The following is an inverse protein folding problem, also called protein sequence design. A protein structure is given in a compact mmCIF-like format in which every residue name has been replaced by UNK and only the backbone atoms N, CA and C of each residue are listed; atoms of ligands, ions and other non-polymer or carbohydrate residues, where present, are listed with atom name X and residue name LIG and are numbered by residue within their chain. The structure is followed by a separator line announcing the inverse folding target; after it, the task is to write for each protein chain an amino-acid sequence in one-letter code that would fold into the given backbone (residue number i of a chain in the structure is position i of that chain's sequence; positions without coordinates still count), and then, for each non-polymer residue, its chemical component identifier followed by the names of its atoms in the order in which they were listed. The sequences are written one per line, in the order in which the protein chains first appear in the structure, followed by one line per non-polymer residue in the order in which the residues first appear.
data_IF_211358844686
#
_entry.id   IF_211358844686
#
_cell.length_a   1.000
_cell.length_b   1.000
_cell.length_c   1.000
_cell.angle_alpha   90.00
_cell.angle_beta   90.00
_cell.angle_gamma   90.00
#
_symmetry.space_group_name_H-M   'P 1'
#
loop_
_entity.id
_entity.type
_entity.pdbx_description
1 polymer ?
#
# COMPACT_ATOMS: atom_id res chain seq x y z
N UNK A 1 16.11 9.48 9.36
CA UNK A 1 15.02 8.95 10.06
C UNK A 1 14.71 7.82 9.71
N UNK A 2 13.99 6.76 9.75
CA UNK A 2 13.36 5.72 9.01
C UNK A 2 12.17 5.93 8.17
N UNK A 3 11.90 5.64 6.21
CA UNK A 3 11.12 6.05 6.02
C UNK A 3 10.12 5.20 6.72
N UNK A 4 8.54 5.56 7.02
CA UNK A 4 7.24 5.21 7.50
C UNK A 4 6.81 4.08 6.66
N UNK A 5 6.81 3.41 6.15
CA UNK A 5 5.57 2.47 5.36
C UNK A 5 4.72 1.66 6.26
N UNK A 6 3.50 2.43 5.17
CA UNK A 6 2.38 1.92 5.39
C UNK A 6 1.66 0.35 5.12
N UNK A 7 1.16 -0.59 5.50
CA UNK A 7 0.24 -1.83 4.97
C UNK A 7 -0.68 -1.38 4.23
N UNK A 8 -1.03 -2.06 3.75
CA UNK A 8 -2.14 -2.05 2.48
C UNK A 8 -3.44 -1.50 3.67
N UNK A 9 -3.73 -1.88 4.11
CA UNK A 9 -5.00 -2.06 5.28
C UNK A 9 -4.81 -0.43 5.99
N UNK A 10 -3.59 0.08 6.33
CA UNK A 10 -3.40 1.57 7.00
C UNK A 10 -3.80 2.59 6.00
N UNK A 11 -2.87 2.67 4.24
CA UNK A 11 -2.78 3.19 3.34
C UNK A 11 -4.70 3.25 3.44
N UNK A 12 -5.64 2.16 3.33
CA UNK A 12 -7.41 2.25 3.11
C UNK A 12 -7.53 2.63 3.94
N UNK A 13 -7.48 2.86 5.13
CA UNK A 13 -8.57 3.62 6.31
C UNK A 13 -7.35 5.15 6.23
N UNK A 14 -6.37 5.40 5.82
CA UNK A 14 -5.54 7.31 5.90
C UNK A 14 -6.95 7.36 5.04
N UNK A 15 -6.96 6.81 3.67
CA UNK A 15 -7.51 7.38 2.39
C UNK A 15 -9.67 7.28 2.45
N UNK A 16 -10.11 6.53 3.49
CA UNK A 16 -11.59 6.04 3.50
C UNK A 16 -11.74 5.00 2.54
N UNK A 17 -10.79 4.04 2.07
CA UNK A 17 -10.80 3.77 0.83
C UNK A 17 -11.03 1.98 1.30
N UNK A 18 -11.63 1.01 -0.11
CA UNK A 18 -11.55 -0.36 0.25
C UNK A 18 -9.76 -0.93 0.12
N UNK A 19 -9.50 -1.71 0.61
CA UNK A 19 -8.69 -2.28 0.80
C UNK A 19 -7.96 -3.19 -0.99
N UNK A 20 -8.85 -3.53 -1.85
CA UNK A 20 -9.42 -3.55 -3.00
C UNK A 20 -8.61 -2.36 -3.93
N UNK A 21 -9.44 -1.03 -3.79
CA UNK A 21 -9.08 -0.15 -4.28
C UNK A 21 -7.70 0.45 -4.24
N UNK A 22 -7.26 0.07 -2.66
CA UNK A 22 -5.35 0.35 -2.86
C UNK A 22 -4.66 -0.51 -3.76
N UNK A 23 -5.31 -1.96 -3.73
CA UNK A 23 -4.66 -2.75 -4.24
C UNK A 23 -4.51 -2.39 -5.71
N UNK A 24 -5.44 -2.26 -6.35
CA UNK A 24 -5.79 -1.62 -7.87
C UNK A 24 -4.87 -0.38 -8.37
N UNK A 25 -4.97 0.74 -7.33
CA UNK A 25 -4.05 1.90 -7.75
C UNK A 25 -1.95 0.97 -7.65
N UNK A 26 -2.23 0.39 -6.94
CA UNK A 26 -0.70 -0.47 -6.83
C UNK A 26 -0.48 -1.39 -8.18
N UNK A 27 -1.42 -1.59 -8.57
CA UNK A 27 -1.41 -2.32 -9.81
C UNK A 27 -1.17 -1.60 -11.01
N UNK A 28 -2.06 -0.68 -11.02
CA UNK A 28 -2.00 0.71 -12.35
C UNK A 28 -0.50 1.67 -11.96
N UNK A 29 0.07 1.32 -10.95
CA UNK A 29 1.09 1.95 -10.89
C UNK A 29 0.88 3.47 -10.51
N UNK A 30 -0.42 4.04 -9.56
CA UNK A 30 -0.89 4.85 -9.07
C UNK A 30 -0.04 5.53 -7.83
N UNK A 31 0.29 4.19 -7.53
CA UNK A 31 1.34 4.25 -5.84
C UNK A 31 2.27 3.80 -5.85
N UNK A 32 3.52 4.44 -5.85
CA UNK A 32 4.83 3.64 -5.51
C UNK A 32 4.87 2.27 -3.98
N UNK A 33 4.94 0.88 -4.36
CA UNK A 33 4.72 0.50 -3.37
C UNK A 33 6.49 -0.42 -2.80
N UNK A 34 6.73 -1.04 -2.35
CA UNK A 34 7.85 -2.18 -1.85
C UNK A 34 7.09 -3.60 -1.78
N UNK A 35 7.55 -4.42 -2.16
CA UNK A 35 7.10 -6.10 -2.08
C UNK A 35 8.23 -6.84 -0.76
N UNK A 36 7.62 -6.52 0.20
CA UNK A 36 8.29 -7.58 1.35
C UNK A 36 8.89 -9.23 0.67
N UNK A 37 9.66 -9.60 0.98
CA UNK A 37 10.30 -11.21 0.91
C UNK A 37 8.84 -11.90 1.07
N UNK A 38 7.97 -11.76 2.27
CA UNK A 38 6.80 -12.45 2.50
C UNK A 38 5.75 -12.29 1.62
N UNK A 39 5.94 -11.31 0.67
CA UNK A 39 4.87 -11.11 -0.75
C UNK A 39 3.93 -9.75 0.29
N UNK A 40 4.15 -9.24 0.94
CA UNK A 40 3.09 -8.06 1.63
C UNK A 40 3.86 -6.70 0.51
N UNK A 41 2.67 -6.44 0.62
CA UNK A 41 2.71 -4.45 0.42
C UNK A 41 2.78 -3.73 1.24
N UNK A 42 3.99 -2.52 1.29
CA UNK A 42 4.25 -1.11 1.78
C UNK A 42 4.63 -0.54 1.10
N UNK A 43 3.90 0.72 1.69
CA UNK A 43 3.78 1.86 0.66
C UNK A 43 4.18 2.94 0.96
#
# INVERSE_FOLDING_TARGET
MPEKLYTTGEVARIFGVSYVAVKKWAYSGKIRFIKTPGGKYRF
#
